data_IF_512741353443
#
_entry.id   IF_512741353443
#
_cell.length_a   1.000
_cell.length_b   1.000
_cell.length_c   1.000
_cell.angle_alpha   90.00
_cell.angle_beta   90.00
_cell.angle_gamma   90.00
#
_symmetry.space_group_name_H-M   'P 1'
#
loop_
_entity.id
_entity.type
_entity.pdbx_description
1 polymer ?
#
# COMPACT_ATOMS: atom_id res chain seq x y z
N UNK A 1 -19.03 -46.64 6.74
CA UNK A 1 -18.12 -46.54 5.87
C UNK A 1 -16.82 -45.41 5.87
N UNK A 2 -15.89 -45.45 6.76
CA UNK A 2 -15.10 -44.49 6.92
C UNK A 2 -13.48 -44.75 6.12
N UNK A 3 -13.06 -44.19 5.67
CA UNK A 3 -11.61 -44.08 4.91
C UNK A 3 -10.78 -43.25 5.80
N UNK A 4 -9.29 -44.29 5.76
CA UNK A 4 -8.18 -44.31 6.97
C UNK A 4 -7.27 -43.37 6.18
N UNK A 5 -6.25 -43.08 7.60
CA UNK A 5 -5.45 -42.22 7.86
C UNK A 5 -4.29 -43.50 7.10
N UNK A 6 -3.59 -43.05 5.90
CA UNK A 6 -2.07 -43.73 6.05
C UNK A 6 -0.98 -42.81 5.86
N UNK A 7 -0.17 -43.49 7.13
CA UNK A 7 1.31 -43.13 7.70
C UNK A 7 1.71 -43.61 6.67
N UNK A 8 2.65 -42.71 6.07
CA UNK A 8 4.22 -43.19 5.79
C UNK A 8 5.38 -41.95 5.85
N UNK A 9 6.20 -42.20 7.13
CA UNK A 9 6.94 -41.27 7.82
C UNK A 9 8.25 -42.44 7.46
N UNK A 10 8.98 -42.41 6.74
CA UNK A 10 10.95 -43.40 7.47
C UNK A 10 11.48 -42.99 5.79
N UNK A 11 12.40 -42.08 6.29
CA UNK A 11 14.12 -42.23 5.83
C UNK A 11 14.68 -42.74 4.56
N UNK A 12 15.72 -41.76 3.91
CA UNK A 12 16.79 -42.51 3.52
C UNK A 12 17.87 -41.25 4.03
N UNK A 13 18.44 -41.41 5.10
CA UNK A 13 19.56 -40.50 5.40
C UNK A 13 20.93 -41.73 5.04
N UNK A 14 21.70 -40.64 4.49
CA UNK A 14 23.28 -41.52 4.27
C UNK A 14 23.68 -42.03 3.33
N UNK A 15 24.85 -42.34 2.17
CA UNK A 15 25.71 -41.93 2.36
C UNK A 15 26.34 -41.70 0.98
N UNK A 16 27.22 -40.59 0.55
CA UNK A 16 28.34 -40.59 0.06
C UNK A 16 29.49 -38.99 0.34
N UNK A 17 30.63 -39.70 0.90
CA UNK A 17 30.98 -38.63 1.13
C UNK A 17 32.42 -38.40 -0.01
N UNK A 18 33.12 -37.23 -0.23
CA UNK A 18 34.64 -37.02 -0.20
C UNK A 18 34.51 -36.56 -2.01
N UNK A 19 34.08 -35.33 -2.45
CA UNK A 19 34.87 -34.44 -3.13
C UNK A 19 35.44 -33.42 -2.46
N UNK A 20 36.59 -33.22 -1.86
CA UNK A 20 37.16 -32.34 -1.29
C UNK A 20 37.49 -31.26 -2.49
N UNK A 21 36.64 -30.68 -3.06
CA UNK A 21 37.07 -29.15 -3.54
C UNK A 21 37.47 -28.64 -2.32
N UNK A 22 38.73 -27.65 -2.24
CA UNK A 22 38.74 -26.76 -1.14
C UNK A 22 37.89 -25.41 -1.36
N UNK A 23 37.25 -24.93 0.24
CA UNK A 23 36.12 -23.91 -0.66
C UNK A 23 37.28 -22.79 -1.71
N UNK A 24 36.82 -22.52 -2.60
CA UNK A 24 37.30 -21.39 -3.31
C UNK A 24 36.82 -20.37 -2.49
N UNK A 25 38.12 -19.37 -1.97
CA UNK A 25 37.12 -18.30 -1.14
C UNK A 25 35.86 -17.44 -2.07
N UNK A 26 35.07 -17.50 -2.25
CA UNK A 26 33.83 -17.26 -2.54
C UNK A 26 33.90 -15.60 -2.24
N UNK A 27 34.45 -15.03 -3.45
CA UNK A 27 34.43 -13.45 -3.42
C UNK A 27 33.17 -13.20 -2.84
N UNK A 28 33.21 -12.33 -1.43
CA UNK A 28 31.81 -11.87 -0.82
C UNK A 28 31.59 -10.93 -1.93
N UNK A 29 30.55 -11.06 -2.06
CA UNK A 29 29.93 -10.12 -2.82
C UNK A 29 30.05 -8.71 -1.80
N UNK A 30 30.65 -7.57 -2.08
CA UNK A 30 31.02 -7.09 -1.14
C UNK A 30 29.13 -5.60 -0.74
N UNK A 31 28.31 -6.64 0.22
CA UNK A 31 27.16 -6.45 0.19
C UNK A 31 27.02 -4.60 -0.11
N UNK A 32 26.35 -4.38 -0.75
CA UNK A 32 26.05 -2.75 -0.67
C UNK A 32 26.02 -2.32 0.59
N UNK A 33 25.98 -0.77 1.14
CA UNK A 33 25.76 -0.83 2.65
C UNK A 33 24.54 -0.44 2.39
N UNK A 34 23.17 -0.44 1.88
CA UNK A 34 22.25 -0.09 1.79
C UNK A 34 21.48 -1.87 2.35
N UNK A 35 22.45 -2.59 1.76
CA UNK A 35 21.06 -4.29 2.29
C UNK A 35 21.51 -4.39 3.89
N UNK A 36 22.58 -3.96 4.02
CA UNK A 36 22.59 -4.02 5.70
C UNK A 36 21.25 -3.06 6.35
N UNK A 37 20.81 -1.71 5.95
CA UNK A 37 20.25 -1.10 6.40
C UNK A 37 18.71 -1.61 6.07
N UNK A 38 18.59 -2.29 5.10
CA UNK A 38 17.05 -3.16 4.72
C UNK A 38 17.11 -4.19 5.74
N UNK A 39 18.32 -4.95 5.86
CA UNK A 39 17.95 -6.56 6.68
C UNK A 39 17.49 -5.78 8.19
N UNK A 40 17.79 -4.63 8.73
CA UNK A 40 17.76 -4.21 9.89
C UNK A 40 16.14 -3.62 9.76
N UNK A 41 15.54 -2.82 8.86
CA UNK A 41 14.22 -2.71 8.82
C UNK A 41 13.75 -4.08 8.84
N UNK A 42 13.77 -4.90 8.05
CA UNK A 42 13.05 -6.61 7.64
C UNK A 42 13.03 -7.25 9.21
N UNK A 43 14.22 -7.43 10.04
CA UNK A 43 14.04 -7.38 11.44
C UNK A 43 13.04 -6.56 12.42
N UNK A 44 12.55 -5.57 12.04
CA UNK A 44 11.90 -4.97 13.16
C UNK A 44 9.73 -5.37 12.29
N UNK A 45 9.99 -5.86 11.09
CA UNK A 45 8.73 -5.92 10.68
C UNK A 45 7.51 -6.56 11.53
N UNK A 46 8.15 -8.24 12.26
CA UNK A 46 6.93 -8.49 13.26
C UNK A 46 6.62 -8.06 14.16
N UNK A 47 7.38 -6.88 14.82
CA UNK A 47 7.00 -5.86 15.73
C UNK A 47 6.07 -4.78 15.24
N UNK A 48 6.46 -4.29 14.08
CA UNK A 48 5.45 -3.11 13.31
C UNK A 48 4.31 -3.74 12.73
N UNK A 49 4.13 -4.77 12.07
CA UNK A 49 3.03 -5.19 11.23
C UNK A 49 2.35 -6.30 12.10
N UNK A 50 2.63 -7.66 13.18
CA UNK A 50 1.93 -8.02 13.68
C UNK A 50 2.16 -8.29 14.95
N UNK A 51 2.68 -7.40 15.29
CA UNK A 51 2.51 -6.74 16.74
C UNK A 51 2.17 -5.31 17.26
N UNK A 52 1.69 -4.75 16.50
CA UNK A 52 0.96 -3.29 16.48
C UNK A 52 1.73 -2.11 17.46
N UNK A 53 3.56 -2.55 17.48
CA UNK A 53 4.55 -1.45 18.11
C UNK A 53 5.02 -0.46 17.10
N UNK A 54 4.20 0.63 17.60
CA UNK A 54 4.62 1.88 17.00
C UNK A 54 5.87 2.06 17.24
N UNK A 55 6.76 1.65 18.35
CA UNK A 55 8.42 1.89 18.48
C UNK A 55 9.04 0.98 17.64
N UNK A 56 8.24 -0.14 17.21
CA UNK A 56 9.27 -1.26 16.10
C UNK A 56 9.30 -0.36 14.61
N UNK A 57 7.88 0.00 13.97
CA UNK A 57 7.64 0.81 13.07
C UNK A 57 8.86 1.96 12.92
N UNK A 58 8.67 2.82 13.94
CA UNK A 58 9.73 4.20 14.43
C UNK A 58 11.16 3.58 13.94
N UNK A 59 11.51 2.32 14.32
CA UNK A 59 12.59 1.54 14.07
C UNK A 59 13.10 1.29 12.68
N UNK A 60 12.10 0.52 11.81
CA UNK A 60 11.87 0.11 10.90
C UNK A 60 12.28 1.18 9.93
N UNK A 61 11.53 2.55 10.08
CA UNK A 61 11.27 4.16 9.63
C UNK A 61 12.73 4.53 9.63
N UNK A 62 13.79 4.76 10.67
CA UNK A 62 15.08 4.95 11.19
C UNK A 62 15.68 4.18 10.24
N UNK A 63 15.75 2.82 10.09
CA UNK A 63 16.60 2.01 9.26
C UNK A 63 16.01 1.82 7.43
N UNK A 64 15.14 2.65 7.15
CA UNK A 64 15.17 2.50 5.68
C UNK A 64 15.51 3.86 5.30
N UNK A 65 15.18 4.97 6.21
CA UNK A 65 16.25 6.30 6.28
C UNK A 65 17.32 6.10 5.97
N UNK A 66 18.01 5.48 6.58
CA UNK A 66 19.79 4.86 6.61
C UNK A 66 20.05 4.22 5.16
N UNK A 67 19.25 3.04 4.68
CA UNK A 67 19.23 2.80 3.72
C UNK A 67 19.43 3.76 2.44
N UNK A 68 18.28 4.77 1.93
CA UNK A 68 17.65 5.48 1.46
C UNK A 68 19.39 6.76 1.20
N UNK A 69 19.94 6.65 2.76
CA UNK A 69 21.30 7.78 2.33
C UNK A 69 22.67 6.68 2.20
N UNK A 70 22.65 5.65 2.11
CA UNK A 70 24.00 4.85 1.68
C UNK A 70 24.19 4.94 0.04
N UNK A 71 25.46 4.83 -0.19
CA UNK A 71 26.26 5.14 -1.44
C UNK A 71 26.03 4.21 -1.91
N UNK A 72 25.90 4.09 -3.34
CA UNK A 72 25.39 2.89 -4.46
C UNK A 72 24.16 2.52 -4.71
N UNK A 73 23.31 3.61 -3.69
CA UNK A 73 21.90 2.62 -3.56
C UNK A 73 21.45 3.14 -5.20
N UNK A 74 20.81 2.27 -6.16
CA UNK A 74 20.37 2.95 -7.86
C UNK A 74 18.91 3.46 -7.50
N UNK A 75 18.01 3.30 -8.61
CA UNK A 75 16.93 4.26 -8.27
C UNK A 75 15.74 3.29 -8.25
N UNK A 76 15.97 1.97 -8.65
CA UNK A 76 15.04 0.72 -8.39
C UNK A 76 14.94 0.10 -6.75
N UNK A 77 16.00 0.73 -6.32
CA UNK A 77 16.01 0.17 -4.84
C UNK A 77 15.65 1.58 -3.81
N UNK A 78 15.90 2.98 -4.17
CA UNK A 78 15.69 4.03 -3.63
C UNK A 78 13.73 4.13 -3.79
N UNK A 79 13.11 3.31 -4.63
CA UNK A 79 12.12 3.30 -5.38
C UNK A 79 11.41 2.40 -4.32
N UNK A 80 11.51 1.50 -4.31
CA UNK A 80 11.34 0.31 -3.42
C UNK A 80 11.37 0.52 -1.93
N UNK A 81 12.62 1.12 -1.24
CA UNK A 81 12.65 1.53 -0.25
C UNK A 81 11.70 3.09 0.26
N UNK A 82 11.38 4.10 -0.32
CA UNK A 82 10.01 5.02 -0.44
C UNK A 82 8.85 4.27 -0.04
N UNK A 83 8.67 3.52 -1.10
CA UNK A 83 7.29 2.51 -0.66
C UNK A 83 7.16 1.73 0.42
N UNK A 84 8.23 1.13 1.01
CA UNK A 84 8.48 0.43 2.35
C UNK A 84 8.22 1.54 2.95
N UNK A 85 8.55 2.14 3.09
CA UNK A 85 8.86 3.78 4.37
C UNK A 85 6.86 4.34 4.57
N UNK A 86 6.35 4.39 3.41
CA UNK A 86 5.18 5.12 3.29
C UNK A 86 4.00 4.00 3.61
N UNK A 87 4.35 3.00 3.75
CA UNK A 87 3.28 1.55 3.79
C UNK A 87 3.68 1.43 5.68
N UNK A 88 4.78 1.54 6.05
CA UNK A 88 5.78 2.02 7.63
C UNK A 88 4.75 2.88 7.98
N UNK A 89 4.74 3.82 7.68
CA UNK A 89 4.23 5.16 8.25
C UNK A 89 2.44 5.33 8.61
N UNK A 90 2.08 4.38 7.31
CA UNK A 90 0.57 4.02 7.39
C UNK A 90 -0.20 3.17 8.21
N UNK A 91 1.22 1.64 8.51
CA UNK A 91 1.10 0.94 9.69
C UNK A 91 1.12 1.54 11.34
N UNK A 92 2.05 2.50 11.37
CA UNK A 92 2.38 2.81 12.32
C UNK A 92 1.45 4.12 12.86
N UNK A 93 0.63 4.63 11.95
CA UNK A 93 0.06 5.34 12.15
C UNK A 93 -1.55 4.89 12.79
N UNK A 94 -1.99 4.00 11.90
CA UNK A 94 -3.21 3.22 12.02
C UNK A 94 -2.78 2.68 13.89
N UNK A 95 -1.93 1.82 14.01
CA UNK A 95 -1.12 1.55 15.48
C UNK A 95 -1.65 2.61 16.88
N UNK A 96 -1.11 3.53 16.10
CA UNK A 96 -1.65 4.80 17.09
C UNK A 96 -2.73 5.39 17.29
N UNK A 97 -3.32 5.85 16.30
CA UNK A 97 -5.09 5.74 16.46
C UNK A 97 -5.38 4.84 17.21
N UNK A 98 -5.69 3.32 16.57
CA UNK A 98 -6.25 2.27 17.49
C UNK A 98 -5.96 2.28 18.98
N UNK A 99 -4.68 2.67 19.58
CA UNK A 99 -3.84 2.92 20.95
C UNK A 99 -4.65 4.34 21.66
N UNK A 100 -5.41 5.26 20.87
CA UNK A 100 -5.99 6.69 21.20
C UNK A 100 -5.13 7.81 20.97
N UNK A 101 -3.99 7.51 20.28
CA UNK A 101 -3.09 8.43 19.92
C UNK A 101 -3.45 8.97 18.41
N UNK A 102 -4.64 9.43 18.29
CA UNK A 102 -4.81 9.82 17.18
C UNK A 102 -3.90 11.32 16.27
N UNK A 103 -3.46 12.66 17.52
CA UNK A 103 -2.95 13.62 17.21
C UNK A 103 -1.38 13.12 16.68
N UNK A 104 -0.62 11.85 17.73
CA UNK A 104 0.62 11.24 17.16
C UNK A 104 0.61 10.26 15.69
N UNK A 105 -0.61 9.79 15.33
CA UNK A 105 -0.89 8.97 14.40
C UNK A 105 -0.95 10.06 12.97
N UNK A 106 -1.68 11.30 12.55
CA UNK A 106 -1.26 12.65 12.29
C UNK A 106 -0.24 13.43 11.79
N UNK A 107 0.56 13.41 12.84
CA UNK A 107 2.43 13.31 12.57
C UNK A 107 2.98 12.47 11.48
N UNK A 108 2.55 11.31 12.38
CA UNK A 108 3.32 10.29 11.47
C UNK A 108 2.57 10.48 9.49
N UNK A 109 1.19 10.65 9.63
CA UNK A 109 0.86 10.62 8.30
C UNK A 109 1.60 11.95 7.76
N UNK A 110 1.28 12.24 8.05
CA UNK A 110 2.08 14.22 7.83
C UNK A 110 3.37 13.72 7.16
N UNK A 111 4.16 13.09 7.57
CA UNK A 111 5.79 12.83 7.44
C UNK A 111 5.66 11.90 6.01
N UNK A 112 4.92 10.97 6.58
CA UNK A 112 4.66 9.89 5.23
C UNK A 112 4.06 10.69 3.90
N UNK A 113 3.10 11.60 4.13
CA UNK A 113 2.48 12.26 2.93
C UNK A 113 3.96 13.56 2.42
N UNK A 114 4.69 13.84 2.99
CA UNK A 114 5.51 14.66 3.17
C UNK A 114 6.87 13.82 1.58
N UNK A 115 7.55 12.94 2.83
CA UNK A 115 7.70 11.94 1.95
C UNK A 115 7.42 11.42 0.36
N UNK A 116 6.32 11.18 0.32
CA UNK A 116 5.63 11.17 -0.69
C UNK A 116 6.05 11.86 -1.62
N UNK A 117 5.44 13.48 -1.30
CA UNK A 117 5.50 14.48 -1.77
C UNK A 117 6.61 15.21 -2.57
N UNK A 118 8.07 14.87 -1.21
CA UNK A 118 9.12 14.89 -2.05
C UNK A 118 9.86 14.07 -3.14
N UNK A 119 9.54 12.56 -2.47
CA UNK A 119 9.79 11.94 -4.03
C UNK A 119 9.31 12.03 -5.42
N UNK A 120 7.74 13.00 -5.28
CA UNK A 120 7.35 13.43 -6.49
C UNK A 120 7.93 14.05 -7.26
N UNK A 121 8.45 15.31 -6.40
CA UNK A 121 8.70 16.27 -7.03
C UNK A 121 9.58 15.87 -8.65
N UNK A 122 9.14 16.11 -9.92
CA UNK A 122 9.23 15.90 -11.00
C UNK A 122 8.44 15.40 -12.12
N UNK A 123 7.04 14.82 -11.37
CA UNK A 123 5.56 14.56 -11.98
C UNK A 123 5.65 13.35 -13.13
N UNK A 124 6.56 12.46 -12.57
CA UNK A 124 6.71 10.75 -13.51
C UNK A 124 6.38 9.80 -12.79
N UNK A 125 5.73 9.95 -11.56
CA UNK A 125 5.75 8.64 -10.91
C UNK A 125 4.10 8.08 -10.54
N UNK A 126 3.11 8.22 -10.99
CA UNK A 126 1.81 7.94 -10.90
C UNK A 126 1.48 6.76 -9.97
N UNK A 127 2.39 5.42 -10.20
CA UNK A 127 2.74 4.33 -9.27
C UNK A 127 2.30 4.41 -7.95
N UNK A 128 3.16 5.55 -7.42
CA UNK A 128 3.43 5.58 -6.18
C UNK A 128 1.87 6.29 -5.17
N UNK A 129 0.74 7.22 -6.23
CA UNK A 129 -0.36 6.91 -5.59
C UNK A 129 -1.03 6.21 -4.89
N UNK A 130 -0.82 4.74 -5.94
CA UNK A 130 -1.14 3.85 -5.27
C UNK A 130 -0.66 2.94 -4.19
N UNK A 131 0.51 3.29 -4.16
CA UNK A 131 1.30 2.65 -3.18
C UNK A 131 1.63 3.13 -1.76
N UNK A 132 0.71 4.29 -1.63
CA UNK A 132 0.47 5.34 -1.14
C UNK A 132 -1.03 5.12 -0.44
N UNK A 133 -2.12 4.29 -0.84
CA UNK A 133 -3.18 4.38 -1.00
C UNK A 133 -3.82 4.13 0.77
N UNK A 134 -3.10 2.97 1.22
CA UNK A 134 -2.92 2.98 2.76
C UNK A 134 -2.90 3.85 3.65
N UNK A 135 -2.01 5.07 3.39
CA UNK A 135 -1.59 6.20 4.12
C UNK A 135 -2.37 6.70 4.11
N UNK A 136 -3.13 7.70 2.27
CA UNK A 136 -4.28 8.39 2.43
C UNK A 136 -5.48 7.61 2.99
N UNK A 137 -5.53 6.64 3.59
CA UNK A 137 -7.21 5.77 4.20
C UNK A 137 -7.17 6.09 5.31
N UNK A 138 -5.63 6.07 6.50
CA UNK A 138 -5.40 6.44 7.29
C UNK A 138 -5.60 7.57 7.77
N UNK A 139 -5.48 8.30 6.96
CA UNK A 139 -5.35 10.07 7.30
C UNK A 139 -6.65 10.04 7.03
N UNK A 140 -7.34 9.82 6.22
CA UNK A 140 -8.72 10.06 6.11
C UNK A 140 -9.40 9.69 7.73
N UNK A 141 -8.97 8.32 8.02
CA UNK A 141 -9.27 7.46 9.13
C UNK A 141 -9.21 8.47 10.40
N UNK A 142 -7.99 9.20 10.26
CA UNK A 142 -7.54 9.81 11.59
C UNK A 142 -7.86 11.16 11.65
N UNK A 143 -8.39 12.23 10.23
CA UNK A 143 -8.84 13.04 10.30
C UNK A 143 -10.49 12.95 11.24
N UNK A 144 -10.75 12.10 10.42
CA UNK A 144 -12.76 11.83 11.18
C UNK A 144 -12.39 11.47 12.64
N UNK A 145 -11.74 10.99 13.20
CA UNK A 145 -11.64 10.75 14.43
C UNK A 145 -11.37 12.17 15.63
N UNK A 146 -10.45 12.98 15.09
CA UNK A 146 -10.31 14.39 15.15
C UNK A 146 -11.39 15.32 15.15
N UNK A 147 -12.25 14.98 14.34
CA UNK A 147 -13.53 15.70 14.05
C UNK A 147 -12.81 16.88 13.04
N UNK A 148 -11.81 16.86 12.18
CA UNK A 148 -11.06 17.04 11.40
C UNK A 148 -12.13 17.64 9.95
N UNK A 149 -13.18 17.69 9.81
CA UNK A 149 -14.00 17.53 8.90
C UNK A 149 -13.59 17.93 7.42
N UNK A 150 -13.07 19.57 7.39
CA UNK A 150 -12.88 20.29 6.25
C UNK A 150 -11.43 19.95 6.08
N UNK A 151 -10.32 19.23 6.78
CA UNK A 151 -9.76 18.91 6.29
C UNK A 151 -9.26 17.46 5.70
N UNK A 152 -9.91 16.46 6.33
CA UNK A 152 -10.72 15.52 5.85
C UNK A 152 -11.26 14.85 3.72
N UNK A 153 -11.88 16.28 3.80
CA UNK A 153 -13.09 16.55 2.81
C UNK A 153 -11.44 17.35 1.76
N UNK A 154 -10.81 17.89 2.37
CA UNK A 154 -9.27 18.59 1.23
C UNK A 154 -8.35 17.59 0.81
N UNK A 155 -8.18 16.54 1.74
CA UNK A 155 -7.42 14.99 1.23
C UNK A 155 -8.20 13.99 0.40
N UNK A 156 -9.27 14.21 0.46
CA UNK A 156 -9.92 13.14 -0.33
C UNK A 156 -10.10 13.78 -1.92
N UNK A 157 -10.31 14.93 -1.97
CA UNK A 157 -10.52 15.62 -3.24
C UNK A 157 -9.45 15.54 -3.81
N UNK A 158 -7.52 15.65 -2.75
CA UNK A 158 -6.67 15.74 -3.32
C UNK A 158 -6.41 14.55 -3.76
N UNK A 159 -6.92 13.34 -3.55
CA UNK A 159 -6.24 12.12 -3.52
C UNK A 159 -7.56 11.86 -4.88
N UNK A 160 -8.85 11.96 -4.59
CA UNK A 160 -9.61 11.80 -6.07
C UNK A 160 -9.31 12.96 -7.35
N UNK A 161 -8.95 14.05 -7.23
CA UNK A 161 -8.52 14.44 -8.25
C UNK A 161 -6.98 13.65 -8.78
N UNK A 162 -6.17 13.18 -8.38
CA UNK A 162 -4.96 12.65 -8.59
C UNK A 162 -5.54 10.79 -9.16
N UNK A 163 -6.05 10.22 -8.67
CA UNK A 163 -6.98 9.21 -9.23
C UNK A 163 -7.80 9.42 -10.70
N UNK A 164 -8.75 10.55 -10.71
CA UNK A 164 -9.21 11.48 -11.77
C UNK A 164 -8.39 11.45 -13.26
N UNK A 165 -7.02 12.12 -13.05
CA UNK A 165 -5.71 12.38 -13.61
C UNK A 165 -5.50 11.62 -14.13
N UNK A 166 -5.02 10.48 -13.44
CA UNK A 166 -4.38 9.05 -13.90
C UNK A 166 -5.69 8.14 -14.63
N UNK A 167 -6.92 8.44 -14.59
CA UNK A 167 -7.62 7.79 -15.10
C UNK A 167 -7.75 8.30 -16.78
N UNK A 168 -7.72 9.27 -16.40
CA UNK A 168 -7.81 10.32 -17.74
C UNK A 168 -6.63 10.00 -18.66
N UNK A 169 -5.63 10.11 -18.16
CA UNK A 169 -4.09 9.72 -18.75
C UNK A 169 -3.88 8.87 -19.27
N UNK A 170 -5.06 7.36 -18.38
CA UNK A 170 -4.73 6.06 -19.26
C UNK A 170 -5.92 6.08 -20.22
N UNK A 171 -7.34 6.71 -20.39
CA UNK A 171 -8.08 6.80 -21.45
C UNK A 171 -7.70 7.70 -22.45
N UNK A 172 -6.91 8.67 -22.15
CA UNK A 172 -6.61 9.53 -23.59
C UNK A 172 -5.70 9.05 -24.43
N UNK A 173 -4.43 7.64 -23.89
CA UNK A 173 -3.36 7.34 -24.32
C UNK A 173 -3.80 6.27 -25.58
N UNK A 174 -3.40 5.70 -26.85
CA UNK A 174 -3.70 4.99 -27.67
C UNK A 174 -3.06 3.44 -26.55
N UNK A 175 -3.91 2.22 -26.92
CA UNK A 175 -3.30 1.09 -26.26
C UNK A 175 -2.48 0.46 -26.84
N UNK A 176 -1.62 0.11 -26.08
CA UNK A 176 -0.33 -1.17 -26.69
C UNK A 176 -0.27 -2.07 -25.33
N UNK A 177 0.60 -3.05 -25.82
CA UNK A 177 0.21 -4.35 -24.87
C UNK A 177 0.95 -4.40 -23.25
N UNK A 178 2.01 -3.21 -23.15
CA UNK A 178 2.84 -2.58 -22.33
C UNK A 178 1.99 -1.77 -21.40
N UNK A 179 1.46 -0.73 -22.10
CA UNK A 179 0.31 -0.09 -21.58
C UNK A 179 -1.28 -0.82 -20.76
N UNK A 180 -1.75 -2.19 -21.34
CA UNK A 180 -2.76 -2.65 -20.70
C UNK A 180 -2.32 -3.12 -19.34
N UNK A 181 -1.28 -3.98 -18.74
CA UNK A 181 -0.75 -4.19 -17.58
C UNK A 181 -0.51 -3.19 -16.84
N UNK A 182 -0.20 -1.86 -17.47
CA UNK A 182 0.34 -0.70 -16.13
C UNK A 182 -1.21 -0.16 -15.72
N UNK A 183 -2.40 -0.34 -16.96
CA UNK A 183 -3.85 0.39 -16.64
C UNK A 183 -4.61 -0.47 -16.05
N UNK A 184 -4.50 -1.82 -15.93
CA UNK A 184 -5.09 -2.91 -14.95
C UNK A 184 -4.55 -2.17 -13.47
N UNK A 185 -3.43 -2.40 -13.53
CA UNK A 185 -2.81 -2.22 -12.42
C UNK A 185 -3.09 -0.93 -11.42
N UNK A 186 -3.33 0.14 -12.75
CA UNK A 186 -3.81 1.23 -11.80
C UNK A 186 -5.59 1.61 -11.68
N UNK A 187 -6.01 0.99 -12.62
CA UNK A 187 -7.36 0.66 -11.71
C UNK A 187 -8.06 -0.23 -10.64
N UNK A 188 -7.32 -1.21 -10.98
CA UNK A 188 -7.26 -2.45 -9.54
C UNK A 188 -6.74 -1.44 -7.90
N UNK A 189 -6.11 -0.49 -8.14
CA UNK A 189 -5.68 0.20 -7.38
C UNK A 189 -5.91 1.31 -6.92
N UNK A 190 -6.93 2.42 -8.00
CA UNK A 190 -7.90 2.82 -7.23
C UNK A 190 -8.79 2.12 -7.03
N UNK A 191 -9.65 1.30 -8.00
CA UNK A 191 -10.79 0.47 -7.26
C UNK A 191 -10.47 0.15 -5.39
N UNK A 192 -9.47 -0.48 -4.80
CA UNK A 192 -9.00 -0.84 -3.99
C UNK A 192 -8.98 0.23 -2.63
N UNK A 193 -8.55 1.32 -3.15
CA UNK A 193 -8.49 2.58 -2.29
C UNK A 193 -10.23 3.13 -1.94
N UNK A 194 -11.27 3.33 -3.22
CA UNK A 194 -12.39 3.29 -3.09
C UNK A 194 -13.33 2.09 -2.27
N UNK A 195 -13.28 1.29 -2.59
CA UNK A 195 -13.37 0.10 -1.17
C UNK A 195 -13.33 0.24 0.09
N UNK A 196 -11.73 0.42 0.24
CA UNK A 196 -11.41 0.60 1.60
C UNK A 196 -11.52 1.69 2.60
N UNK A 197 -12.17 3.18 1.54
CA UNK A 197 -12.50 3.59 1.98
C UNK A 197 -13.77 3.88 2.13
N UNK A 198 -15.04 3.13 1.42
CA UNK A 198 -16.01 2.96 1.50
C UNK A 198 -16.29 1.93 2.57
N UNK A 199 -15.73 0.55 2.96
CA UNK A 199 -15.44 0.16 4.18
C UNK A 199 -15.25 0.98 5.20
N UNK A 200 -14.44 2.16 5.60
CA UNK A 200 -14.22 2.55 6.48
C UNK A 200 -15.42 3.62 6.71
N UNK A 201 -15.99 4.40 5.40
CA UNK A 201 -17.68 5.39 5.75
C UNK A 201 -18.27 3.97 6.75
N UNK A 202 -18.60 3.27 6.20
CA UNK A 202 -19.34 1.99 6.59
C UNK A 202 -19.16 1.38 7.99
N UNK A 203 -18.22 1.01 8.84
CA UNK A 203 -17.75 0.94 9.60
C UNK A 203 -17.98 2.09 10.42
N UNK A 204 -17.11 3.60 10.12
CA UNK A 204 -17.30 4.73 11.20
C UNK A 204 -18.58 5.11 11.58
N UNK A 205 -19.46 5.00 10.15
CA UNK A 205 -21.33 5.53 10.50
C UNK A 205 -21.80 4.55 10.97
N UNK A 206 -21.47 3.03 11.38
CA UNK A 206 -22.30 2.08 11.85
C UNK A 206 -21.69 2.26 13.67
N UNK A 207 -20.63 2.62 13.84
CA UNK A 207 -19.84 2.90 15.38
C UNK A 207 -20.20 4.48 15.70
N UNK A 208 -20.69 5.07 14.96
CA UNK A 208 -21.01 6.93 15.32
C UNK A 208 -22.19 6.42 15.90
N UNK A 209 -22.07 6.81 17.85
CA UNK A 209 -22.66 6.81 18.71
C UNK A 209 -23.09 8.12 18.55
N UNK A 210 -24.46 8.66 19.40
CA UNK A 210 -25.51 9.13 19.74
C UNK A 210 -24.31 10.55 20.16
N UNK A 211 -23.49 10.74 20.00
CA UNK A 211 -22.59 11.93 20.02
C UNK A 211 -21.99 12.17 18.85
N UNK A 212 -21.95 12.00 17.93
CA UNK A 212 -21.26 12.08 16.49
C UNK A 212 -22.79 13.08 15.61
N UNK A 213 -21.79 14.32 15.38
CA UNK A 213 -23.31 15.21 14.49
C UNK A 213 -23.66 14.55 13.20
N UNK A 214 -25.05 14.86 12.89
CA UNK A 214 -25.64 14.13 11.90
C UNK A 214 -24.86 15.12 10.28
N UNK A 215 -24.39 15.98 9.95
CA UNK A 215 -23.70 16.46 9.20
C UNK A 215 -22.26 15.55 9.15
N UNK A 216 -21.73 14.85 10.02
CA UNK A 216 -20.42 13.69 10.05
C UNK A 216 -20.79 13.33 9.51
N UNK A 217 -22.05 11.90 9.83
CA UNK A 217 -22.80 10.80 9.34
C UNK A 217 -22.67 10.85 7.83
N UNK A 218 -23.41 11.73 7.49
CA UNK A 218 -24.02 12.22 6.30
C UNK A 218 -22.70 12.19 5.59
N UNK A 219 -21.83 12.47 5.76
CA UNK A 219 -20.13 13.12 4.94
C UNK A 219 -19.91 11.70 4.62
N UNK A 220 -19.89 10.83 5.73
CA UNK A 220 -19.34 9.53 5.70
C UNK A 220 -20.48 8.33 4.61
N UNK A 221 -21.95 8.64 5.03
CA UNK A 221 -22.83 8.25 3.86
C UNK A 221 -22.22 8.34 2.58
N UNK A 222 -22.50 9.76 2.46
CA UNK A 222 -21.95 10.43 0.73
C UNK A 222 -20.63 9.74 0.45
N UNK A 223 -19.98 9.46 1.55
CA UNK A 223 -18.08 8.98 0.98
C UNK A 223 -18.56 7.42 0.58
N UNK A 224 -19.15 7.08 1.03
CA UNK A 224 -18.96 5.83 0.73
C UNK A 224 -20.26 5.30 -0.48
N UNK A 225 -20.97 6.02 -0.53
CA UNK A 225 -22.14 6.45 -2.19
C UNK A 225 -20.98 6.82 -3.29
N UNK A 226 -20.39 7.65 -2.86
CA UNK A 226 -19.45 8.53 -3.89
C UNK A 226 -18.36 6.88 -4.38
N UNK A 227 -17.43 6.36 -3.39
CA UNK A 227 -17.00 5.31 -3.74
C UNK A 227 -17.33 3.95 -4.49
N UNK A 228 -18.70 3.99 -3.93
CA UNK A 228 -19.38 2.90 -4.96
C UNK A 228 -20.20 3.33 -6.24
N UNK A 229 -19.93 4.69 -6.91
CA UNK A 229 -20.19 5.01 -7.79
C UNK A 229 -19.24 4.95 -8.63
N UNK A 230 -17.77 5.40 -7.88
CA UNK A 230 -16.98 5.84 -8.74
C UNK A 230 -16.27 4.28 -9.05
N UNK A 231 -16.13 3.26 -7.82
CA UNK A 231 -16.14 1.98 -9.02
C UNK A 231 -17.29 0.98 -9.53
N UNK A 232 -18.13 1.65 -9.73
CA UNK A 232 -19.52 1.36 -10.62
C UNK A 232 -18.73 2.18 -12.39
N UNK A 233 -18.38 3.38 -12.16
CA UNK A 233 -17.62 4.02 -13.32
C UNK A 233 -16.64 3.51 -14.02
N UNK A 234 -15.58 2.62 -13.26
CA UNK A 234 -14.49 2.37 -13.62
C UNK A 234 -15.09 1.02 -13.94
N UNK A 235 -16.45 0.05 -13.94
CA UNK A 235 -16.71 -1.20 -14.09
C UNK A 235 -16.25 -2.35 -13.21
N UNK A 236 -15.26 -1.64 -11.86
CA UNK A 236 -14.27 -2.21 -11.29
C UNK A 236 -15.60 -3.12 -9.85
N UNK A 237 -15.55 -4.66 -9.86
CA UNK A 237 -15.66 -4.96 -8.59
C UNK A 237 -15.14 -4.47 -7.19
N UNK A 238 -15.48 -4.96 -5.84
CA UNK A 238 -14.50 -4.87 -5.64
C UNK A 238 -13.34 -6.12 -5.23
N UNK A 239 -12.12 -5.63 -4.68
CA UNK A 239 -10.82 -7.11 -4.48
C UNK A 239 -10.75 -8.26 -5.10
N UNK A 240 -12.06 -8.99 -4.46
CA UNK A 240 -11.76 -9.93 -4.22
C UNK A 240 -12.74 -10.71 -6.18
N UNK A 241 -13.25 -9.70 -6.67
CA UNK A 241 -14.18 -9.58 -7.86
C UNK A 241 -13.18 -9.03 -9.48
N UNK A 242 -12.36 -8.39 -9.35
CA UNK A 242 -11.25 -8.47 -10.06
C UNK A 242 -10.89 -9.51 -10.85
N UNK A 243 -11.55 -10.64 -11.08
CA UNK A 243 -11.53 -11.19 -12.00
C UNK A 243 -9.81 -11.26 -12.77
N UNK A 244 -9.18 -12.78 -12.45
CA UNK A 244 -7.56 -12.64 -13.14
C UNK A 244 -8.24 -11.94 -14.82
N UNK A 245 -7.57 -10.85 -14.58
CA UNK A 245 -6.54 -10.27 -15.95
C UNK A 245 -8.00 -10.16 -17.02
N UNK A 246 -8.67 -8.84 -17.19
CA UNK A 246 -9.60 -8.41 -18.11
C UNK A 246 -8.87 -8.92 -19.73
N UNK A 247 -9.24 -9.45 -20.21
CA UNK A 247 -8.71 -10.19 -21.86
C UNK A 247 -8.01 -9.28 -22.35
N UNK A 248 -8.78 -7.66 -21.94
CA UNK A 248 -9.44 -6.53 -23.30
C UNK A 248 -8.81 -5.44 -22.19
N UNK A 249 -8.36 -4.75 -21.30
CA UNK A 249 -8.83 -3.27 -20.60
C UNK A 249 -8.78 -1.95 -20.90
N UNK A 250 -8.38 -2.09 -22.74
CA UNK A 250 -8.93 -0.80 -23.45
C UNK A 250 -10.01 -1.30 -24.05
N UNK A 251 -11.00 -2.60 -24.50
CA UNK A 251 -12.21 -2.57 -24.82
C UNK A 251 -13.10 -2.17 -24.01
N UNK A 252 -12.51 -2.82 -22.87
CA UNK A 252 -13.14 -2.81 -21.20
C UNK A 252 -13.24 -0.93 -20.81
N UNK A 253 -12.41 -0.06 -21.38
CA UNK A 253 -12.55 1.05 -20.73
C UNK A 253 -12.92 1.70 -22.39
N UNK A 254 -13.67 1.39 -23.14
CA UNK A 254 -13.95 1.98 -24.36
C UNK A 254 -12.80 2.44 -25.28
N UNK A 255 -11.20 2.53 -25.23
CA UNK A 255 -10.19 2.77 -26.06
C UNK A 255 -9.96 1.93 -27.02
N UNK A 256 -10.06 3.11 -28.12
CA UNK A 256 -9.36 2.65 -29.23
C UNK A 256 -8.17 2.02 -29.39
N UNK A 257 -8.64 0.43 -29.95
CA UNK A 257 -6.71 -0.18 -30.27
C UNK A 257 -6.52 0.77 -31.16
N UNK A 258 -4.86 0.73 -31.42
CA UNK A 258 -3.94 0.59 -32.79
C UNK A 258 -3.78 -0.13 -33.41
#
# INVERSE_FOLDING_TARGET
>A
MRPKADRTLSALIALVLAGAAAPTAGAQSKANPWEKHETAALAEGRGCYASNDVSACKRMLAAYALALKSPGLGEQARERFVAAMLDVYASAAKTSRKKGDANGALMLLGDGQKLMVDHYAGGSHWHILFDTSDLLVEKVATLWELGHGKEMAAALDDVRGAQDTIFKGITDQPCSEDQQNARMYMVQQAANFEWRLGRFANDASSEAGENVSTEAIDLLVQLGTDAQERMTRWNVAAPSRVAPVVPDICKYLGVAKK
#
